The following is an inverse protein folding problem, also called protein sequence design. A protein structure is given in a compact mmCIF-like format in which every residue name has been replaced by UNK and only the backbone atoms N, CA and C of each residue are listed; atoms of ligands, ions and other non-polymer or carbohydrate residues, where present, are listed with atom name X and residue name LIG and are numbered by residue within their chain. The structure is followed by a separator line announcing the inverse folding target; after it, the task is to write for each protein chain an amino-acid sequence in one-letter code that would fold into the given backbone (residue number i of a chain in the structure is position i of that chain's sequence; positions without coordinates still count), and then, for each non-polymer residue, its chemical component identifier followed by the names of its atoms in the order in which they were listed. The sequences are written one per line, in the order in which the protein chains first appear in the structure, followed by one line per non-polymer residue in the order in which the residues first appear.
data_IF_757258215636
#
_entry.id   IF_757258215636
#
_cell.length_a   1.000
_cell.length_b   1.000
_cell.length_c   1.000
_cell.angle_alpha   90.00
_cell.angle_beta   90.00
_cell.angle_gamma   90.00
#
_symmetry.space_group_name_H-M   'P 1'
#
loop_
_entity.id
_entity.type
_entity.pdbx_description
1 polymer ?
#
# COMPACT_ATOMS: atom_id res chain seq x y z
N UNK A 1 41.89 -39.77 42.11
CA UNK A 1 41.19 -39.03 41.00
C UNK A 1 40.30 -39.65 40.11
N UNK A 2 39.43 -39.40 40.37
CA UNK A 2 37.68 -38.93 39.73
C UNK A 2 38.25 -38.09 38.63
N UNK A 3 37.86 -37.83 37.49
CA UNK A 3 36.21 -37.88 37.61
C UNK A 3 36.34 -38.37 35.62
N UNK A 4 35.19 -39.35 35.60
CA UNK A 4 34.23 -38.84 34.41
C UNK A 4 33.88 -38.47 33.37
N UNK A 5 33.95 -38.63 32.47
CA UNK A 5 33.44 -37.78 31.14
C UNK A 5 31.97 -38.26 30.69
N UNK A 6 30.92 -38.27 30.74
CA UNK A 6 29.46 -38.16 30.62
C UNK A 6 29.14 -38.61 28.99
N UNK A 7 28.98 -39.64 28.65
CA UNK A 7 28.22 -39.88 27.73
C UNK A 7 26.76 -39.78 27.63
N UNK A 8 26.97 -38.38 26.94
CA UNK A 8 24.95 -38.02 26.54
C UNK A 8 24.70 -38.42 25.43
N UNK A 9 24.19 -39.85 26.24
CA UNK A 9 22.94 -40.45 24.71
C UNK A 9 21.45 -39.49 24.82
N UNK A 10 21.75 -38.68 23.94
CA UNK A 10 20.38 -37.81 23.76
C UNK A 10 19.46 -38.91 23.02
N UNK A 11 18.95 -40.23 23.42
CA UNK A 11 17.80 -40.81 23.55
C UNK A 11 16.33 -40.12 23.99
N UNK A 12 15.65 -40.25 23.24
CA UNK A 12 14.23 -39.62 23.81
C UNK A 12 13.36 -40.59 24.67
N UNK A 13 13.66 -39.81 25.80
CA UNK A 13 13.16 -39.88 26.70
C UNK A 13 11.92 -40.12 26.77
N UNK A 14 10.86 -41.19 27.83
CA UNK A 14 9.33 -41.04 27.87
C UNK A 14 8.80 -39.89 28.29
N UNK A 15 9.59 -38.68 28.57
CA UNK A 15 8.88 -37.50 28.70
C UNK A 15 8.66 -36.80 27.50
N UNK A 16 9.57 -37.08 27.06
CA UNK A 16 9.94 -36.62 25.56
C UNK A 16 8.55 -37.28 24.60
N UNK A 17 8.52 -38.91 25.06
CA UNK A 17 7.26 -39.16 24.15
C UNK A 17 5.96 -39.12 24.56
N UNK A 18 5.70 -38.36 26.14
CA UNK A 18 4.42 -38.24 26.56
C UNK A 18 3.91 -36.99 26.20
N UNK A 19 5.33 -36.00 25.80
CA UNK A 19 5.21 -34.56 25.36
C UNK A 19 4.76 -34.27 23.90
N UNK A 20 5.41 -35.40 23.14
CA UNK A 20 4.99 -35.66 21.83
C UNK A 20 3.75 -36.67 21.26
N UNK A 21 3.32 -37.28 22.01
CA UNK A 21 2.15 -38.29 22.07
C UNK A 21 0.91 -37.15 22.39
N UNK A 22 0.93 -36.69 23.90
CA UNK A 22 -0.16 -35.76 23.85
C UNK A 22 -0.75 -34.58 23.18
N UNK A 23 0.59 -33.68 22.55
CA UNK A 23 0.44 -33.11 21.59
C UNK A 23 0.02 -33.29 20.34
N UNK A 24 -0.09 -34.73 19.76
CA UNK A 24 -0.76 -35.57 18.58
C UNK A 24 -2.17 -35.88 19.06
N UNK A 25 -2.34 -36.32 19.99
CA UNK A 25 -3.61 -36.83 20.45
C UNK A 25 -4.76 -35.48 20.48
N UNK A 26 -4.17 -33.97 20.86
CA UNK A 26 -4.79 -32.95 21.36
C UNK A 26 -5.01 -32.55 19.74
N UNK A 27 -4.48 -32.35 18.97
CA UNK A 27 -4.48 -31.91 17.29
C UNK A 27 -5.58 -32.90 16.68
N UNK A 28 -5.43 -34.07 16.99
CA UNK A 28 -6.64 -35.28 16.15
C UNK A 28 -7.91 -35.15 16.80
N UNK A 29 -7.81 -34.49 18.16
CA UNK A 29 -9.43 -34.34 18.68
C UNK A 29 -9.78 -32.51 18.42
N UNK A 30 -9.08 -32.00 18.10
CA UNK A 30 -9.47 -30.61 18.25
C UNK A 30 -10.22 -30.64 16.61
N UNK A 31 -11.57 -30.04 17.60
CA UNK A 31 -13.05 -29.31 16.54
C UNK A 31 -12.27 -29.01 14.53
N UNK A 32 -13.18 -29.42 14.02
CA UNK A 32 -12.83 -28.35 12.56
C UNK A 32 -12.95 -27.01 12.51
N UNK A 33 -13.97 -26.97 13.55
CA UNK A 33 -14.36 -25.24 14.27
C UNK A 33 -13.20 -24.47 14.68
N UNK A 34 -12.73 -25.18 15.73
CA UNK A 34 -10.92 -24.64 16.16
C UNK A 34 -10.18 -24.51 15.14
N UNK A 35 -9.70 -25.81 14.33
CA UNK A 35 -9.06 -25.50 13.53
C UNK A 35 -9.27 -24.43 12.22
N UNK A 36 -10.00 -24.80 11.85
CA UNK A 36 -10.55 -23.62 10.82
C UNK A 36 -10.55 -22.01 11.44
N UNK A 37 -10.80 -21.69 12.65
CA UNK A 37 -10.78 -20.35 13.26
C UNK A 37 -9.71 -20.04 13.94
N UNK A 38 -8.28 -21.12 13.58
CA UNK A 38 -7.45 -20.88 14.14
C UNK A 38 -6.33 -20.74 12.47
N UNK A 39 -6.94 -20.89 11.64
CA UNK A 39 -6.68 -20.63 10.49
C UNK A 39 -6.77 -19.61 10.06
N UNK A 40 -7.93 -19.01 10.12
CA UNK A 40 -8.39 -17.35 9.65
C UNK A 40 -7.56 -16.26 10.78
N UNK A 41 -7.43 -16.90 11.92
CA UNK A 41 -6.04 -15.72 12.66
C UNK A 41 -5.07 -15.58 12.24
N UNK A 42 -4.57 -17.10 11.49
CA UNK A 42 -3.33 -17.04 10.97
C UNK A 42 -3.01 -16.23 9.86
N UNK A 43 -4.37 -16.10 8.85
CA UNK A 43 -4.33 -15.63 7.53
C UNK A 43 -4.51 -13.97 8.00
N UNK A 44 -5.04 -13.28 8.38
CA UNK A 44 -5.63 -12.11 9.39
C UNK A 44 -4.01 -11.76 9.31
N UNK A 45 -3.49 -12.76 10.66
CA UNK A 45 -1.73 -11.80 10.89
C UNK A 45 -0.52 -11.68 9.57
N UNK A 46 -0.74 -12.85 8.90
CA UNK A 46 -0.24 -13.12 7.64
C UNK A 46 -0.64 -11.79 6.45
N UNK A 47 -1.73 -11.46 6.35
CA UNK A 47 -1.89 -10.41 5.75
C UNK A 47 -1.75 -8.88 5.94
N UNK A 48 -1.55 -8.66 7.48
CA UNK A 48 -0.96 -7.17 8.18
C UNK A 48 0.68 -7.92 7.63
N UNK A 49 1.62 -8.30 7.25
CA UNK A 49 2.94 -9.05 7.17
C UNK A 49 3.14 -8.51 5.77
N UNK A 50 2.41 -9.12 5.30
CA UNK A 50 2.05 -8.11 3.49
C UNK A 50 1.93 -7.11 2.86
N UNK A 51 1.63 -6.39 4.03
CA UNK A 51 0.27 -5.10 3.97
C UNK A 51 0.67 -4.57 2.82
N UNK A 52 2.00 -3.84 3.37
CA UNK A 52 2.63 -2.78 2.41
C UNK A 52 3.94 -2.92 1.34
N UNK A 53 3.72 -2.57 -0.32
CA UNK A 53 4.90 -2.94 -1.19
C UNK A 53 5.73 -1.24 -1.64
N UNK A 54 6.78 -1.80 -1.50
CA UNK A 54 7.52 -0.01 -1.50
C UNK A 54 7.12 0.18 -2.88
N UNK A 55 7.59 1.48 -2.81
CA UNK A 55 6.97 2.37 -4.54
C UNK A 55 7.89 3.23 -4.43
N UNK A 56 8.83 3.56 -5.87
CA UNK A 56 9.82 4.93 -6.02
C UNK A 56 8.78 5.32 -7.17
N UNK A 57 8.76 6.49 -7.25
CA UNK A 57 7.71 7.54 -7.90
C UNK A 57 8.30 8.81 -8.12
N UNK A 58 8.28 9.43 -9.31
CA UNK A 58 8.38 10.59 -9.00
C UNK A 58 7.32 11.58 -9.54
N UNK A 59 7.02 12.82 -8.32
CA UNK A 59 5.91 13.87 -8.46
C UNK A 59 6.74 14.85 -8.95
N UNK A 60 6.11 16.17 -9.88
CA UNK A 60 6.36 17.16 -9.88
C UNK A 60 7.87 17.41 -10.33
N UNK A 61 8.70 16.37 -10.60
CA UNK A 61 9.83 16.44 -10.95
C UNK A 61 10.31 16.21 -9.39
N UNK A 62 10.13 15.80 -8.84
CA UNK A 62 10.68 15.90 -6.73
C UNK A 62 10.54 13.81 -6.91
N UNK A 63 11.51 13.22 -6.46
CA UNK A 63 11.47 11.93 -6.22
C UNK A 63 11.11 11.39 -4.90
N UNK A 64 9.64 10.51 -4.72
CA UNK A 64 9.46 9.55 -3.58
C UNK A 64 9.82 8.43 -3.34
N UNK A 65 9.91 8.11 -2.21
CA UNK A 65 9.99 6.41 -1.97
C UNK A 65 8.78 5.99 -0.87
N UNK A 66 7.87 5.67 -0.75
CA UNK A 66 6.85 4.77 0.07
C UNK A 66 7.14 3.54 0.62
N UNK A 67 6.44 2.88 1.25
CA UNK A 67 5.75 1.59 1.29
C UNK A 67 3.90 1.83 1.44
N UNK A 68 3.73 1.34 0.51
CA UNK A 68 2.04 1.56 0.28
C UNK A 68 0.93 0.54 0.84
N UNK A 69 -0.43 0.22 0.65
CA UNK A 69 -1.26 -0.88 0.14
C UNK A 69 -1.61 -0.98 -0.68
N UNK A 70 -1.37 -2.07 -1.15
CA UNK A 70 -1.24 -2.35 -2.65
C UNK A 70 -2.77 -1.61 -3.14
N UNK A 71 -3.82 -1.65 -2.54
CA UNK A 71 -5.13 -1.56 -2.91
C UNK A 71 -5.42 0.65 -2.84
N UNK A 72 -4.16 0.86 -2.64
CA UNK A 72 -4.08 2.38 -2.27
C UNK A 72 -3.87 3.28 -3.66
N UNK A 73 -4.96 4.24 -4.27
CA UNK A 73 -5.02 4.68 -5.93
C UNK A 73 -4.19 5.96 -5.92
N UNK A 74 -3.71 6.09 -6.96
CA UNK A 74 -2.87 7.18 -7.53
C UNK A 74 -3.13 8.44 -6.94
N UNK A 75 -4.96 8.64 -6.42
CA UNK A 75 -5.47 9.89 -6.36
C UNK A 75 -5.36 9.59 -4.72
N UNK A 76 -5.53 8.91 -4.19
CA UNK A 76 -5.41 8.67 -3.11
C UNK A 76 -3.49 8.93 -2.36
N UNK A 77 -2.86 8.38 -3.09
CA UNK A 77 -1.58 8.67 -2.76
C UNK A 77 -1.18 10.30 -3.09
N UNK A 78 -1.52 10.37 -3.77
CA UNK A 78 -1.11 11.87 -3.87
C UNK A 78 -1.60 12.97 -2.86
N UNK A 79 -2.78 12.69 -2.67
CA UNK A 79 -3.73 13.54 -2.04
C UNK A 79 -3.51 13.60 -0.35
N UNK A 80 -3.63 12.08 0.09
CA UNK A 80 -3.42 11.68 1.72
C UNK A 80 -2.47 11.39 2.15
N UNK A 81 -1.18 11.11 1.15
CA UNK A 81 0.31 10.61 1.50
C UNK A 81 0.91 11.58 1.37
N UNK A 82 0.93 12.00 0.40
CA UNK A 82 1.77 13.32 0.03
C UNK A 82 1.40 14.86 -0.38
N UNK A 83 0.09 14.58 0.66
CA UNK A 83 -0.83 16.37 1.03
C UNK A 83 -0.71 16.64 -0.88
N UNK A 84 -0.30 16.74 -1.60
CA UNK A 84 -0.80 17.18 -2.94
C UNK A 84 -2.03 17.26 -3.12
N UNK A 85 -3.23 18.26 -2.50
CA UNK A 85 -4.58 18.02 -2.65
C UNK A 85 -4.84 18.60 -3.42
N UNK A 86 -4.65 19.16 -4.59
CA UNK A 86 -5.10 19.94 -5.47
C UNK A 86 -5.87 19.39 -7.14
N UNK A 87 -5.15 18.01 -7.15
CA UNK A 87 -5.97 16.53 -8.07
C UNK A 87 -7.38 15.93 -7.01
N UNK A 88 -8.22 16.46 -7.39
CA UNK A 88 -9.77 16.18 -6.11
C UNK A 88 -10.46 14.91 -7.08
N UNK A 89 -11.23 14.48 -6.04
CA UNK A 89 -11.96 12.99 -5.51
C UNK A 89 -13.31 13.57 -5.99
N UNK A 90 -13.79 13.55 -7.22
CA UNK A 90 -15.68 13.59 -7.38
C UNK A 90 -16.10 12.61 -7.12
N UNK A 91 -16.18 11.48 -7.94
CA UNK A 91 -16.66 10.36 -7.98
C UNK A 91 -16.16 9.05 -7.56
N UNK A 92 -14.77 8.91 -7.64
CA UNK A 92 -13.96 7.34 -7.37
C UNK A 92 -14.25 6.59 -8.15
N UNK A 93 -15.13 6.69 -9.18
CA UNK A 93 -15.17 5.68 -10.68
C UNK A 93 -15.02 6.00 -11.58
N UNK A 94 -14.22 7.11 -11.96
CA UNK A 94 -13.62 7.61 -13.67
C UNK A 94 -14.97 8.44 -14.15
N UNK A 95 -15.71 8.56 -13.74
CA UNK A 95 -16.96 9.37 -14.64
C UNK A 95 -16.86 10.77 -14.98
N UNK A 96 -15.82 11.49 -13.56
CA UNK A 96 -16.01 12.84 -13.94
C UNK A 96 -14.92 13.39 -14.35
N UNK A 97 -13.66 13.14 -14.14
CA UNK A 97 -11.99 13.70 -14.73
C UNK A 97 -11.62 14.32 -13.99
N UNK A 98 -12.09 14.55 -12.68
CA UNK A 98 -11.92 15.45 -11.54
C UNK A 98 -10.29 15.41 -10.98
N UNK A 99 -10.17 14.27 -11.23
CA UNK A 99 -8.85 12.86 -11.06
C UNK A 99 -7.89 13.23 -11.81
N UNK A 100 -7.83 13.85 -12.87
CA UNK A 100 -7.11 13.63 -13.82
C UNK A 100 -5.42 14.14 -13.92
N UNK A 101 -4.82 13.42 -13.99
CA UNK A 101 -3.31 13.84 -13.83
C UNK A 101 -2.43 13.42 -15.03
N UNK A 102 -1.43 13.77 -15.10
CA UNK A 102 -0.24 13.03 -16.36
C UNK A 102 0.63 12.19 -15.85
N UNK A 103 0.57 11.03 -16.58
CA UNK A 103 1.66 9.79 -16.12
C UNK A 103 2.36 9.81 -16.96
N UNK A 104 3.47 9.69 -17.36
CA UNK A 104 4.64 9.97 -18.18
C UNK A 104 3.96 11.05 -19.67
N UNK A 105 3.53 12.34 -18.91
CA UNK A 105 2.57 12.81 -20.24
C UNK A 105 1.18 12.30 -20.55
N UNK A 106 0.89 11.34 -20.08
CA UNK A 106 -0.31 10.89 -20.67
C UNK A 106 -1.21 11.33 -19.91
N UNK A 107 -2.92 11.84 -20.30
CA UNK A 107 -3.53 11.91 -19.40
C UNK A 107 -4.42 10.76 -18.49
N UNK A 108 -4.76 10.43 -17.56
CA UNK A 108 -4.89 9.51 -16.52
C UNK A 108 -5.99 9.66 -15.57
N UNK A 109 -7.11 9.29 -15.26
CA UNK A 109 -8.01 8.95 -13.82
C UNK A 109 -7.32 8.33 -12.91
N UNK A 110 -6.74 9.27 -12.07
CA UNK A 110 -5.99 8.55 -11.34
C UNK A 110 -6.65 8.30 -9.86
N UNK A 111 -7.94 7.85 -10.03
CA UNK A 111 -8.80 6.78 -9.42
C UNK A 111 -9.20 5.32 -9.38
N UNK A 112 -8.76 5.91 -10.70
CA UNK A 112 -8.89 4.08 -11.37
C UNK A 112 -7.29 3.17 -11.40
N UNK A 113 -6.26 3.90 -11.04
CA UNK A 113 -4.93 3.66 -11.65
C UNK A 113 -4.26 3.19 -9.85
N UNK A 114 -3.56 2.14 -9.47
CA UNK A 114 -3.60 1.56 -8.32
C UNK A 114 -1.73 2.69 -8.57
N UNK A 115 -1.42 3.25 -7.26
CA UNK A 115 -0.37 3.92 -6.55
C UNK A 115 1.01 3.34 -7.50
N UNK A 116 0.82 1.69 -6.66
CA UNK A 116 2.10 0.20 -6.96
C UNK A 116 2.27 -0.08 -8.49
N UNK A 117 1.05 0.49 -9.51
CA UNK A 117 1.78 0.57 -11.04
C UNK A 117 2.17 1.61 -11.74
N UNK A 118 2.33 2.68 -10.92
CA UNK A 118 3.08 3.53 -11.22
C UNK A 118 4.46 3.91 -10.84
N UNK A 119 5.23 2.34 -10.68
CA UNK A 119 6.63 2.70 -9.64
C UNK A 119 7.34 3.09 -11.31
N UNK A 120 8.18 4.20 -10.73
CA UNK A 120 9.38 3.83 -11.53
C UNK A 120 9.09 4.95 -12.55
N UNK A 121 7.63 5.53 -12.57
CA UNK A 121 7.37 6.95 -13.42
C UNK A 121 7.01 8.24 -13.27
N UNK A 122 6.91 8.36 -14.20
CA UNK A 122 6.44 10.79 -13.22
C UNK A 122 5.36 11.07 -13.67
N UNK A 123 4.41 11.74 -12.65
CA UNK A 123 3.50 12.03 -12.72
C UNK A 123 3.46 13.79 -12.37
N UNK A 124 2.64 14.29 -13.08
CA UNK A 124 2.37 16.03 -13.00
C UNK A 124 1.00 15.94 -12.60
N UNK A 125 0.84 16.53 -11.65
CA UNK A 125 -0.48 17.34 -10.83
C UNK A 125 -0.36 19.00 -11.22
N UNK A 126 -1.65 19.57 -11.21
CA UNK A 126 -1.85 21.02 -11.34
C UNK A 126 -0.95 21.88 -10.40
N UNK A 127 -0.43 21.29 -9.37
CA UNK A 127 0.81 22.13 -8.14
C UNK A 127 2.05 22.37 -9.50
N UNK A 128 2.40 20.90 -10.40
CA UNK A 128 3.63 20.97 -11.16
C UNK A 128 3.49 21.43 -12.44
N UNK A 129 2.43 22.29 -12.49
CA UNK A 129 2.51 23.62 -13.48
C UNK A 129 2.45 24.91 -13.69
N UNK A 130 2.91 25.57 -12.15
CA UNK A 130 3.38 26.80 -12.33
C UNK A 130 5.15 26.53 -12.21
N UNK A 131 5.91 27.73 -12.56
CA UNK A 131 6.94 27.96 -11.92
C UNK A 131 6.93 29.03 -11.02
N UNK A 132 7.26 28.71 -9.72
CA UNK A 132 6.98 29.54 -8.44
C UNK A 132 5.91 30.04 -8.02
N UNK A 133 6.08 31.56 -8.50
CA UNK A 133 4.47 32.33 -8.80
C UNK A 133 4.20 32.77 -10.04
N UNK A 134 4.73 32.22 -10.89
CA UNK A 134 4.35 32.49 -12.27
C UNK A 134 3.33 31.23 -12.90
N UNK A 135 2.05 31.97 -13.80
CA UNK A 135 1.11 30.79 -13.72
C UNK A 135 1.46 29.96 -15.34
N UNK A 136 1.18 29.03 -15.18
CA UNK A 136 1.17 28.23 -16.91
C UNK A 136 0.27 29.28 -17.48
N UNK A 137 0.79 29.11 -18.74
CA UNK A 137 -0.23 29.72 -19.80
C UNK A 137 -1.59 29.30 -19.70
N UNK A 138 -1.95 28.56 -19.26
CA UNK A 138 -3.58 27.88 -18.93
C UNK A 138 -3.96 28.12 -17.84
N UNK A 139 -3.38 28.43 -17.14
CA UNK A 139 -3.75 28.40 -15.74
C UNK A 139 -4.39 30.03 -15.89
N UNK A 140 -3.70 30.91 -16.55
CA UNK A 140 -3.79 32.59 -16.52
C UNK A 140 -4.73 32.50 -17.75
N UNK A 141 -5.10 31.75 -18.47
CA UNK A 141 -6.46 31.66 -19.70
C UNK A 141 -7.69 31.46 -18.94
N UNK A 142 -7.51 30.21 -17.85
CA UNK A 142 -8.51 30.04 -17.01
C UNK A 142 -9.22 31.14 -16.65
N UNK A 143 -8.33 31.83 -15.71
CA UNK A 143 -8.49 33.11 -14.96
C UNK A 143 -8.99 34.30 -15.93
N UNK A 144 -8.78 34.50 -17.01
CA UNK A 144 -8.94 35.59 -18.19
C UNK A 144 -10.01 35.25 -18.42
N UNK A 145 -10.45 33.91 -18.78
CA UNK A 145 -12.13 33.61 -19.20
C UNK A 145 -12.69 33.30 -18.12
N UNK A 146 -13.07 33.36 -17.04
CA UNK A 146 -13.94 33.26 -16.05
C UNK A 146 -14.40 30.96 -16.02
N UNK A 147 -12.82 30.48 -16.62
CA UNK A 147 -13.27 29.05 -16.98
C UNK A 147 -13.44 28.11 -15.60
N UNK A 148 -13.89 28.44 -14.41
CA UNK A 148 -13.87 27.85 -13.28
C UNK A 148 -15.20 28.84 -12.29
N UNK A 149 -16.14 28.30 -11.57
CA UNK A 149 -16.84 29.08 -10.69
C UNK A 149 -16.39 28.47 -9.23
N UNK A 150 -16.76 27.39 -8.71
CA UNK A 150 -16.53 26.39 -7.43
C UNK A 150 -14.74 26.36 -7.26
N UNK A 151 -14.44 25.92 -8.36
CA UNK A 151 -12.97 25.92 -8.35
C UNK A 151 -12.86 24.11 -8.39
N UNK A 152 -13.55 23.04 -8.11
CA UNK A 152 -13.39 22.06 -7.98
C UNK A 152 -13.20 21.19 -9.12
N UNK A 153 -13.29 21.35 -10.24
CA UNK A 153 -13.34 20.47 -11.98
C UNK A 153 -12.30 21.23 -12.35
N UNK A 154 -11.65 22.59 -11.87
CA UNK A 154 -10.79 23.08 -12.57
C UNK A 154 -9.38 21.99 -12.70
#
# INVERSE_FOLDING_TARGET
MQSSDKESNQGDSRRDFLKKSSLITAIALTPSVAVKAAESQADERFAELFEKIPLNITVNDKAYKASIEPRVTLLDYLREELHLTGTKKGCDHGQCGACTVHVNGERVNSCLSLAVMNEGKKITTIEGLASGEELHPMQAAFIKHDGFQCGYCT
#
